data_IF_184761607200
#
_entry.id   IF_184761607200
#
_cell.length_a   1.000
_cell.length_b   1.000
_cell.length_c   1.000
_cell.angle_alpha   90.00
_cell.angle_beta   90.00
_cell.angle_gamma   90.00
#
_symmetry.space_group_name_H-M   'P 1'
#
loop_
_entity.id
_entity.type
_entity.pdbx_description
1 polymer ?
#
# COMPACT_ATOMS: atom_id res chain seq x y z
N UNK A 1 3.47 -30.48 16.61
CA UNK A 1 3.08 -29.19 15.80
C UNK A 1 4.11 -27.94 15.68
N UNK A 2 3.78 -27.48 14.68
CA UNK A 2 4.95 -26.57 13.99
C UNK A 2 4.29 -26.26 12.65
N UNK A 3 3.20 -25.65 13.49
CA UNK A 3 2.38 -24.86 11.77
C UNK A 3 1.65 -23.33 12.34
N UNK A 4 2.15 -23.16 13.52
CA UNK A 4 1.85 -21.98 14.33
C UNK A 4 2.36 -20.23 13.48
N UNK A 5 3.59 -20.44 13.12
CA UNK A 5 4.40 -19.68 12.80
C UNK A 5 4.27 -18.75 11.65
N UNK A 6 3.59 -19.81 10.62
CA UNK A 6 3.31 -19.54 8.89
C UNK A 6 2.04 -18.85 9.00
N UNK A 7 1.26 -18.69 10.11
CA UNK A 7 -0.21 -18.42 9.93
C UNK A 7 -0.34 -16.89 10.02
N UNK A 8 0.49 -16.56 11.44
CA UNK A 8 0.50 -15.42 12.09
C UNK A 8 1.51 -14.46 11.52
N UNK A 9 2.51 -14.42 10.57
CA UNK A 9 3.16 -14.36 9.77
C UNK A 9 2.20 -13.60 8.58
N UNK A 10 1.11 -14.57 7.64
CA UNK A 10 0.84 -13.94 6.82
C UNK A 10 -0.60 -13.26 7.02
N UNK A 11 -1.35 -13.41 8.80
CA UNK A 11 -2.22 -12.85 9.40
C UNK A 11 -1.65 -11.18 9.44
N UNK A 12 -0.50 -11.02 9.81
CA UNK A 12 0.54 -9.64 10.04
C UNK A 12 0.70 -8.58 8.80
N UNK A 13 1.28 -10.04 7.75
CA UNK A 13 1.08 -9.15 6.30
C UNK A 13 -0.27 -8.97 5.74
N UNK A 14 -1.37 -9.46 5.87
CA UNK A 14 -2.57 -9.48 5.25
C UNK A 14 -3.05 -7.92 5.92
N UNK A 15 -3.26 -7.92 7.33
CA UNK A 15 -3.36 -6.59 8.21
C UNK A 15 -3.09 -5.74 7.57
N UNK A 16 -1.61 -5.55 7.50
CA UNK A 16 -0.65 -4.94 7.06
C UNK A 16 -1.11 -4.28 5.60
N UNK A 17 -1.11 -4.63 4.90
CA UNK A 17 -1.85 -4.94 3.52
C UNK A 17 -2.87 -4.09 3.75
N UNK A 18 -4.29 -4.60 4.24
CA UNK A 18 -5.33 -4.03 4.39
C UNK A 18 -5.04 -2.26 4.96
N UNK A 19 -4.48 -2.04 5.88
CA UNK A 19 -4.06 -0.76 6.46
C UNK A 19 -3.68 0.24 5.66
N UNK A 20 -2.43 -0.28 5.12
CA UNK A 20 -1.94 0.42 3.87
C UNK A 20 -2.36 0.66 2.88
N UNK A 21 -3.41 0.02 2.48
CA UNK A 21 -4.91 0.26 1.40
C UNK A 21 -5.57 1.27 1.76
N UNK A 22 -5.97 1.32 2.77
CA UNK A 22 -6.69 2.47 3.27
C UNK A 22 -6.36 3.79 3.69
N UNK A 23 -5.25 3.24 3.86
CA UNK A 23 -4.25 4.88 3.79
C UNK A 23 -3.72 5.43 2.79
N UNK A 24 -3.68 4.79 2.43
CA UNK A 24 -2.88 5.26 0.22
C UNK A 24 -4.64 5.46 0.06
N UNK A 25 -5.74 4.83 -0.06
CA UNK A 25 -6.93 5.18 -0.77
C UNK A 25 -7.41 6.76 0.03
N UNK A 26 -7.42 6.83 1.31
CA UNK A 26 -7.70 8.29 2.01
C UNK A 26 -6.82 9.37 1.27
N UNK A 27 -5.09 8.81 1.57
CA UNK A 27 -4.15 10.24 0.73
C UNK A 27 -4.67 10.81 -0.58
N UNK A 28 -5.66 9.50 -1.41
CA UNK A 28 -5.61 9.73 -2.47
C UNK A 28 -6.96 9.98 -2.92
N UNK A 29 -8.33 9.79 -1.55
CA UNK A 29 -9.41 10.80 -1.59
C UNK A 29 -9.00 11.96 -1.02
N UNK A 30 -7.84 12.80 -0.27
CA UNK A 30 -7.79 13.81 -0.40
C UNK A 30 -6.93 15.17 -1.00
N UNK A 31 -6.34 14.32 -2.01
CA UNK A 31 -5.24 14.67 -2.88
C UNK A 31 -5.76 14.75 -4.25
N UNK A 32 -6.48 13.69 -4.71
CA UNK A 32 -7.09 13.27 -5.67
C UNK A 32 -6.03 12.34 -6.48
N UNK A 33 -4.68 13.04 -6.72
CA UNK A 33 -3.71 12.22 -7.62
C UNK A 33 -2.31 11.84 -6.84
N UNK A 34 -1.50 11.14 -6.90
CA UNK A 34 -0.12 10.92 -6.15
C UNK A 34 0.81 10.06 -6.78
N UNK A 35 1.84 10.70 -7.08
CA UNK A 35 3.05 10.02 -7.42
C UNK A 35 3.50 8.72 -6.63
N UNK A 36 4.44 8.15 -7.09
CA UNK A 36 4.92 6.86 -6.55
C UNK A 36 5.85 7.28 -5.35
N UNK A 37 6.63 8.01 -5.70
CA UNK A 37 7.69 8.16 -4.82
C UNK A 37 6.44 9.31 -3.11
N UNK A 38 6.14 9.87 -3.40
CA UNK A 38 4.80 10.64 -2.53
C UNK A 38 4.07 9.49 -1.72
N UNK A 39 3.60 8.98 -2.47
CA UNK A 39 2.73 7.45 -1.49
C UNK A 39 3.79 7.10 -0.61
N UNK A 40 5.00 6.28 -0.98
CA UNK A 40 6.19 6.14 -0.60
C UNK A 40 6.52 6.55 1.09
N UNK A 41 7.03 8.18 0.49
CA UNK A 41 7.48 8.83 1.50
C UNK A 41 6.27 8.85 2.69
N UNK A 42 4.93 9.03 2.15
CA UNK A 42 3.76 9.21 2.97
C UNK A 42 3.69 8.60 4.11
N UNK A 43 4.09 7.04 3.36
CA UNK A 43 3.81 5.50 3.79
C UNK A 43 4.95 5.46 5.57
N UNK A 44 6.29 5.96 4.52
CA UNK A 44 7.26 6.02 5.87
C UNK A 44 7.01 6.83 7.38
N UNK A 45 6.19 8.47 6.62
CA UNK A 45 6.35 8.96 7.49
C UNK A 45 5.09 8.93 8.62
N UNK A 46 3.81 8.22 8.29
CA UNK A 46 2.82 7.55 8.66
C UNK A 46 3.12 6.58 9.43
N UNK A 47 3.42 5.20 8.48
CA UNK A 47 3.10 4.14 8.97
C UNK A 47 4.61 3.71 9.97
N UNK A 48 5.01 4.31 10.64
CA UNK A 48 6.28 4.18 11.55
C UNK A 48 6.00 3.17 12.72
N UNK A 49 4.36 3.32 12.98
CA UNK A 49 4.19 1.93 14.23
C UNK A 49 3.82 0.37 13.97
N UNK A 50 4.36 -0.67 15.13
CA UNK A 50 3.68 -1.38 14.30
C UNK A 50 2.87 -2.16 14.07
N UNK A 51 2.78 -2.63 12.30
CA UNK A 51 4.25 -3.46 11.62
C UNK A 51 5.02 -2.05 10.98
N UNK A 52 5.92 -1.87 10.94
CA UNK A 52 6.48 -0.76 10.32
C UNK A 52 6.69 -1.01 9.08
N UNK A 53 6.86 0.19 7.91
CA UNK A 53 7.11 -0.20 6.45
C UNK A 53 8.00 0.12 5.76
N UNK A 54 8.73 -1.17 6.33
CA UNK A 54 9.95 -1.55 5.44
C UNK A 54 10.12 -2.21 3.74
N UNK A 55 9.13 -1.54 3.53
CA UNK A 55 8.91 -2.24 1.73
C UNK A 55 9.63 -0.92 0.68
N UNK A 56 10.29 -1.56 -0.06
CA UNK A 56 10.83 -0.89 -1.34
C UNK A 56 9.93 -0.25 -1.83
N UNK A 57 10.68 0.66 -3.21
CA UNK A 57 9.63 1.74 -4.32
C UNK A 57 9.50 0.54 -5.61
N UNK A 58 10.06 -0.74 -5.15
CA UNK A 58 9.46 -1.39 -6.12
C UNK A 58 8.60 -2.89 -5.62
N UNK A 59 8.54 -2.65 -4.65
CA UNK A 59 7.21 -3.68 -3.98
C UNK A 59 6.09 -2.59 -3.44
N UNK A 60 6.48 -1.36 -3.31
CA UNK A 60 5.19 -0.86 -3.45
C UNK A 60 4.28 -0.28 -4.80
N UNK A 61 5.07 -0.08 -5.39
CA UNK A 61 5.30 -0.47 -7.34
C UNK A 61 4.56 -1.73 -7.91
N UNK A 62 4.80 -2.54 -7.27
CA UNK A 62 3.79 -3.92 -7.82
C UNK A 62 2.72 -4.10 -7.14
N UNK A 63 2.85 -3.57 -6.04
CA UNK A 63 1.39 -3.28 -4.81
C UNK A 63 0.50 -2.84 -5.66
N UNK A 64 1.16 -1.28 -5.94
CA UNK A 64 -0.11 -0.62 -6.53
C UNK A 64 -0.20 -1.12 -7.46
N UNK A 65 0.83 -1.70 -8.93
CA UNK A 65 0.51 -2.13 -9.95
C UNK A 65 -0.66 -3.14 -9.92
N UNK A 66 -0.81 -4.24 -8.81
CA UNK A 66 -1.86 -4.67 -8.55
C UNK A 66 -3.37 -4.05 -8.18
N UNK A 67 -3.52 -2.56 -7.43
CA UNK A 67 -5.06 -2.20 -7.50
C UNK A 67 -4.81 -1.83 -8.76
N UNK A 68 -4.54 -1.50 -9.63
CA UNK A 68 -4.63 -0.44 -10.93
C UNK A 68 -5.35 -2.24 -11.66
N UNK A 69 -4.85 -3.33 -11.45
CA UNK A 69 -5.43 -4.68 -12.37
C UNK A 69 -6.03 -4.53 -11.64
N UNK A 70 -6.88 -5.09 -10.50
CA UNK A 70 -8.10 -5.36 -9.84
C UNK A 70 -8.83 -3.63 -9.72
N UNK A 71 -8.72 -2.78 -10.93
CA UNK A 71 -9.34 -1.73 -11.11
C UNK A 71 -9.81 -0.87 -9.84
N UNK A 72 -9.05 -0.81 -8.55
CA UNK A 72 -9.45 0.12 -7.47
C UNK A 72 -8.44 1.35 -7.44
N UNK A 73 -7.44 1.22 -8.43
CA UNK A 73 -6.48 2.32 -8.95
C UNK A 73 -6.57 2.36 -10.23
N UNK A 74 -6.37 3.92 -10.63
CA UNK A 74 -6.00 4.14 -12.34
C UNK A 74 -4.62 5.14 -12.34
N UNK A 75 -3.75 4.43 -13.45
CA UNK A 75 -2.42 5.21 -13.31
C UNK A 75 -2.10 6.03 -14.71
N UNK A 76 -1.99 6.90 -13.96
CA UNK A 76 -2.24 8.35 -15.27
C UNK A 76 -1.08 9.38 -15.65
N UNK A 77 -0.09 8.64 -16.40
CA UNK A 77 1.06 10.30 -16.55
C UNK A 77 1.89 9.95 -15.41
N UNK A 78 1.77 8.59 -14.60
CA UNK A 78 2.75 8.33 -13.76
C UNK A 78 2.22 8.83 -12.12
N UNK A 79 0.79 9.20 -12.24
CA UNK A 79 -0.01 9.65 -11.28
C UNK A 79 -0.98 8.50 -10.96
N UNK A 80 -0.90 7.80 -9.83
CA UNK A 80 -1.70 6.85 -9.30
C UNK A 80 -3.12 7.95 -8.66
N UNK A 81 -4.58 7.80 -9.25
CA UNK A 81 -5.70 8.16 -9.50
C UNK A 81 -6.44 7.20 -8.50
N UNK A 82 -7.36 7.28 -7.74
CA UNK A 82 -8.57 6.58 -7.14
C UNK A 82 -9.35 6.48 -8.40
N UNK A 83 -9.50 4.97 -8.92
CA UNK A 83 -11.00 4.68 -9.82
C UNK A 83 -11.74 5.22 -9.12
N UNK A 84 -13.10 5.78 -10.03
CA UNK A 84 -14.02 6.14 -9.53
C UNK A 84 -15.15 5.02 -9.81
#
# INVERSE_FOLDING_TARGET
>A
MRQSIAFDLASASFVFIKSSLNYIMGMLTACGSLSLDRIHNSLKMFCTSDPTYDKSLQQLYSFLSGLVSEEKLELRDGLYMRKK
#
